data_IF_387686708273
#
_entry.id   IF_387686708273
#
_cell.length_a   1.000
_cell.length_b   1.000
_cell.length_c   1.000
_cell.angle_alpha   90.00
_cell.angle_beta   90.00
_cell.angle_gamma   90.00
#
_symmetry.space_group_name_H-M   'P 1'
#
loop_
_entity.id
_entity.type
_entity.pdbx_description
1 polymer ?
#
# COMPACT_ATOMS: atom_id res chain seq x y z
N UNK A 1 5.90 -31.94 7.25
CA UNK A 1 6.60 -30.85 7.42
C UNK A 1 5.88 -29.55 7.71
N UNK A 2 6.29 -28.78 8.65
CA UNK A 2 5.29 -27.38 9.20
C UNK A 2 5.59 -26.55 7.89
N UNK A 3 4.40 -26.15 8.02
CA UNK A 3 3.95 -24.52 6.95
C UNK A 3 3.90 -23.71 7.74
N UNK A 4 4.27 -22.10 7.26
CA UNK A 4 3.91 -21.26 6.84
C UNK A 4 2.61 -20.83 6.32
N UNK A 5 2.40 -19.37 6.64
CA UNK A 5 0.99 -18.96 5.98
C UNK A 5 1.09 -18.78 4.40
N UNK A 6 1.99 -18.12 4.33
CA UNK A 6 2.89 -17.91 2.68
C UNK A 6 2.48 -19.47 2.60
N UNK A 7 3.19 -20.38 2.77
CA UNK A 7 3.64 -21.83 2.38
C UNK A 7 2.51 -22.54 2.06
N UNK A 8 1.77 -22.58 2.81
CA UNK A 8 0.05 -23.30 3.08
C UNK A 8 -0.60 -22.54 2.23
N UNK A 9 -0.65 -21.31 1.48
CA UNK A 9 -1.34 -20.61 0.41
C UNK A 9 -0.55 -21.37 -1.00
N UNK A 10 0.36 -21.46 -1.10
CA UNK A 10 1.56 -21.42 -2.20
C UNK A 10 1.08 -22.63 -2.70
N UNK A 11 1.09 -24.13 -1.48
CA UNK A 11 1.10 -25.16 -1.75
C UNK A 11 -0.16 -25.43 -2.45
N UNK A 12 -1.57 -25.10 -1.74
CA UNK A 12 -2.72 -24.98 -2.45
C UNK A 12 -2.72 -24.82 -4.05
N UNK A 13 -2.60 -23.54 -4.30
CA UNK A 13 -2.91 -23.11 -5.60
C UNK A 13 -1.69 -23.99 -6.38
N UNK A 14 -0.50 -24.40 -6.07
CA UNK A 14 0.02 -25.48 -6.74
C UNK A 14 -0.54 -26.98 -6.81
N UNK A 15 -1.40 -27.00 -6.22
CA UNK A 15 -2.12 -28.21 -5.74
C UNK A 15 -1.32 -29.45 -5.22
N UNK A 16 -0.64 -28.92 -4.53
CA UNK A 16 0.70 -29.91 -3.96
C UNK A 16 0.14 -29.94 -1.83
N UNK A 17 0.30 -31.04 -1.42
CA UNK A 17 -0.07 -31.03 -0.01
C UNK A 17 0.99 -30.05 0.82
N UNK A 18 2.14 -29.83 0.28
CA UNK A 18 3.06 -29.38 0.92
C UNK A 18 4.43 -28.30 0.00
N UNK A 19 5.24 -27.39 0.22
CA UNK A 19 6.21 -26.79 -0.25
C UNK A 19 7.24 -26.54 0.74
N UNK A 20 8.22 -26.35 0.14
CA UNK A 20 9.61 -25.75 1.13
C UNK A 20 9.84 -24.36 0.71
N UNK A 21 10.69 -23.52 1.72
CA UNK A 21 11.02 -22.53 1.10
C UNK A 21 12.57 -22.98 0.26
N UNK A 22 12.13 -21.90 -1.05
CA UNK A 22 13.44 -22.33 -2.15
C UNK A 22 12.91 -22.84 -2.63
N UNK A 23 12.12 -24.03 -2.81
CA UNK A 23 10.92 -24.94 -4.24
C UNK A 23 10.34 -23.76 -5.28
N UNK A 24 10.87 -24.57 -6.48
CA UNK A 24 10.34 -23.71 -7.74
C UNK A 24 8.75 -24.34 -7.72
N UNK A 25 7.79 -23.66 -7.77
CA UNK A 25 6.34 -23.95 -7.53
C UNK A 25 5.51 -23.24 -9.10
N UNK A 26 4.71 -23.94 -9.83
CA UNK A 26 4.04 -22.95 -10.39
C UNK A 26 2.47 -22.91 -9.77
N UNK A 27 1.60 -21.74 -9.87
CA UNK A 27 0.46 -21.13 -8.99
C UNK A 27 -0.61 -21.02 -9.97
N UNK A 28 -1.62 -21.31 -9.63
CA UNK A 28 -2.99 -20.45 -10.43
C UNK A 28 -3.38 -19.23 -9.57
N UNK A 29 -3.50 -18.16 -10.23
CA UNK A 29 -3.28 -17.05 -9.59
C UNK A 29 -5.20 -16.77 -9.57
N UNK A 30 -5.60 -16.20 -8.39
CA UNK A 30 -7.16 -15.45 -8.47
C UNK A 30 -7.29 -14.28 -8.94
N UNK A 31 -5.92 -13.64 -8.95
CA UNK A 31 -6.53 -12.12 -9.85
C UNK A 31 -4.91 -11.30 -10.12
N UNK A 32 -4.95 -11.09 -11.20
CA UNK A 32 -4.43 -9.98 -12.20
C UNK A 32 -4.49 -8.82 -12.37
N UNK A 33 -3.67 -7.77 -11.56
CA UNK A 33 -3.59 -6.36 -11.29
C UNK A 33 -2.93 -5.28 -12.26
N UNK A 34 -3.30 -4.54 -13.14
CA UNK A 34 -2.69 -3.65 -13.58
C UNK A 34 -3.35 -2.34 -13.77
N UNK A 35 -2.30 -1.39 -13.49
CA UNK A 35 -2.74 0.56 -13.72
C UNK A 35 -1.93 0.81 -14.95
N UNK A 36 -2.26 1.94 -14.91
CA UNK A 36 -1.68 2.77 -16.30
C UNK A 36 -0.56 3.28 -16.24
N UNK A 37 0.14 2.67 -15.73
CA UNK A 37 2.06 3.05 -15.73
C UNK A 37 2.12 1.66 -16.46
N UNK A 38 2.59 0.88 -15.80
CA UNK A 38 2.63 -0.33 -15.96
C UNK A 38 2.18 -1.59 -17.06
N UNK A 39 0.71 -1.59 -16.53
CA UNK A 39 -0.32 -2.41 -18.11
C UNK A 39 0.13 -1.80 -19.81
N UNK A 40 0.62 -0.65 -19.86
CA UNK A 40 1.39 -0.80 -21.45
C UNK A 40 2.08 -1.39 -21.92
N UNK A 41 2.95 -1.86 -20.80
CA UNK A 41 4.28 -2.63 -21.24
C UNK A 41 3.82 -4.04 -21.22
N UNK A 42 2.77 -4.05 -20.32
CA UNK A 42 2.69 -5.41 -20.29
C UNK A 42 1.44 -6.02 -21.15
N UNK A 43 0.68 -4.59 -21.75
CA UNK A 43 -0.42 -5.42 -23.01
C UNK A 43 0.93 -5.29 -24.21
N UNK A 44 1.79 -4.90 -24.25
CA UNK A 44 2.34 -5.11 -25.48
C UNK A 44 2.71 -6.65 -25.07
N UNK A 45 3.67 -7.25 -24.47
CA UNK A 45 4.11 -8.10 -23.95
C UNK A 45 3.07 -9.58 -24.08
N UNK A 46 1.70 -9.26 -23.91
CA UNK A 46 1.08 -10.02 -24.07
C UNK A 46 0.28 -10.18 -24.89
N UNK A 47 0.15 -9.50 -26.07
CA UNK A 47 -0.01 -9.47 -27.61
C UNK A 47 1.27 -10.21 -28.37
N UNK A 48 2.13 -9.92 -27.73
CA UNK A 48 3.00 -10.67 -28.37
C UNK A 48 3.46 -12.45 -27.92
N UNK A 49 2.63 -12.72 -26.81
CA UNK A 49 2.45 -14.52 -26.79
C UNK A 49 1.36 -14.58 -27.63
N UNK A 50 0.12 -14.04 -28.29
CA UNK A 50 -0.33 -14.15 -29.27
C UNK A 50 -1.56 -15.33 -28.96
N UNK A 51 -2.14 -15.07 -27.57
CA UNK A 51 -3.36 -15.78 -27.24
C UNK A 51 -4.62 -14.88 -27.84
N UNK A 52 -5.32 -16.08 -27.39
CA UNK A 52 -6.95 -15.47 -28.15
C UNK A 52 -7.60 -15.54 -26.66
N UNK A 53 -7.53 -14.02 -26.23
CA UNK A 53 -8.45 -13.28 -25.09
C UNK A 53 -7.75 -13.29 -23.50
N UNK A 54 -7.62 -13.23 -22.84
CA UNK A 54 -7.31 -13.14 -20.95
C UNK A 54 -7.93 -14.46 -20.75
N UNK A 55 -6.92 -15.46 -19.66
CA UNK A 55 -7.47 -16.55 -18.95
C UNK A 55 -8.69 -15.97 -18.34
N UNK A 56 -9.00 -15.32 -17.76
CA UNK A 56 -10.59 -14.51 -17.12
C UNK A 56 -10.92 -13.26 -17.44
N UNK A 57 -11.50 -13.09 -17.90
CA UNK A 57 -12.25 -11.58 -17.71
C UNK A 57 -12.40 -10.50 -16.55
N UNK A 58 -12.96 -11.84 -15.78
CA UNK A 58 -13.63 -10.78 -14.42
C UNK A 58 -11.97 -11.06 -13.29
N UNK A 59 -11.07 -11.79 -13.57
CA UNK A 59 -9.96 -11.75 -12.78
C UNK A 59 -8.95 -11.00 -13.23
N UNK A 60 -8.62 -10.58 -14.19
CA UNK A 60 -7.92 -9.18 -14.43
C UNK A 60 -8.84 -8.32 -13.99
N UNK A 61 -7.56 -7.13 -13.50
CA UNK A 61 -8.24 -6.04 -13.05
C UNK A 61 -7.25 -4.88 -13.76
N UNK A 62 -7.96 -4.15 -14.15
CA UNK A 62 -7.30 -2.54 -14.47
C UNK A 62 -7.79 -1.41 -13.78
N UNK A 63 -6.76 -0.40 -13.72
CA UNK A 63 -6.81 0.53 -12.60
C UNK A 63 -6.27 1.78 -12.92
N UNK A 64 -6.81 3.03 -13.26
CA UNK A 64 -6.89 3.92 -14.11
C UNK A 64 -6.39 5.09 -12.96
N UNK A 65 -4.96 5.06 -12.19
CA UNK A 65 -5.16 5.80 -10.91
C UNK A 65 -3.69 6.83 -10.30
N UNK A 66 -2.49 6.20 -11.75
CA UNK A 66 -1.73 7.26 -11.57
C UNK A 66 -1.20 8.57 -12.33
N UNK A 67 -2.09 8.50 -13.56
CA UNK A 67 -2.19 9.22 -14.55
C UNK A 67 -3.41 9.61 -14.79
N UNK A 68 -4.62 9.48 -14.01
CA UNK A 68 -5.83 9.90 -14.34
C UNK A 68 -6.21 10.67 -13.44
N UNK A 69 -7.01 11.88 -13.49
CA UNK A 69 -7.37 12.63 -15.05
C UNK A 69 -5.74 12.68 -15.48
N UNK A 70 -5.84 12.75 -17.00
CA UNK A 70 -4.39 12.75 -17.88
C UNK A 70 -3.75 14.37 -17.29
N UNK A 71 -2.89 14.25 -16.93
CA UNK A 71 -1.72 15.21 -16.79
C UNK A 71 -0.85 15.76 -18.29
N UNK A 72 -0.73 14.85 -19.12
CA UNK A 72 -0.20 15.24 -20.61
C UNK A 72 -0.75 14.30 -22.07
N UNK A 73 0.17 14.36 -22.65
CA UNK A 73 -0.64 13.77 -23.80
C UNK A 73 0.15 12.56 -23.90
N UNK A 74 1.45 12.40 -23.32
CA UNK A 74 2.17 10.87 -22.70
C UNK A 74 0.97 9.74 -22.15
N UNK A 75 0.83 10.46 -21.28
CA UNK A 75 -0.21 9.93 -20.09
C UNK A 75 -1.41 9.66 -20.55
N UNK A 76 -2.16 10.42 -21.28
CA UNK A 76 -3.66 10.38 -22.29
C UNK A 76 -3.30 8.71 -22.99
N UNK A 77 -2.08 8.39 -24.11
CA UNK A 77 -1.66 7.97 -24.43
C UNK A 77 -1.49 6.65 -24.15
N UNK A 78 -1.25 6.67 -22.93
CA UNK A 78 -1.06 5.12 -21.83
C UNK A 78 -2.63 4.90 -21.33
N UNK A 79 -3.14 5.65 -20.92
CA UNK A 79 -4.64 5.58 -20.59
C UNK A 79 -5.58 4.97 -21.42
N UNK A 80 -5.21 5.55 -22.57
CA UNK A 80 -5.98 5.01 -23.93
C UNK A 80 -5.43 3.80 -24.33
N UNK A 81 -4.41 3.39 -24.41
CA UNK A 81 -3.95 2.04 -24.66
C UNK A 81 -4.37 0.72 -23.50
N UNK A 82 -4.80 1.53 -22.16
CA UNK A 82 -5.34 0.21 -21.57
C UNK A 82 -6.95 0.14 -21.78
N UNK A 83 -7.75 1.48 -21.50
CA UNK A 83 -8.99 1.64 -21.97
C UNK A 83 -9.22 0.52 -23.09
N UNK A 84 -8.40 0.80 -24.33
CA UNK A 84 -8.61 0.32 -25.68
C UNK A 84 -8.47 -1.37 -25.55
N UNK A 85 -7.78 -2.11 -24.78
CA UNK A 85 -6.98 -3.57 -24.37
C UNK A 85 -8.35 -3.93 -23.52
N UNK A 86 -9.14 -3.24 -22.40
CA UNK A 86 -9.72 -3.71 -21.68
C UNK A 86 -11.10 -3.49 -22.80
N UNK A 87 -11.57 -2.92 -23.32
CA UNK A 87 -12.77 -2.90 -24.29
C UNK A 87 -12.34 -4.32 -25.01
N UNK A 88 -11.32 -4.39 -25.75
CA UNK A 88 -11.10 -5.56 -26.80
C UNK A 88 -11.11 -6.91 -25.99
N UNK A 89 -10.25 -7.10 -24.63
CA UNK A 89 -10.75 -8.24 -24.14
C UNK A 89 -12.15 -8.54 -23.25
N UNK A 90 -12.32 -7.29 -23.01
CA UNK A 90 -14.03 -7.44 -22.30
C UNK A 90 -13.67 -7.51 -21.03
N UNK A 91 -12.32 -6.49 -20.48
CA UNK A 91 -12.32 -7.10 -19.25
C UNK A 91 -13.00 -5.91 -18.31
N UNK A 92 -13.69 -7.32 -17.15
CA UNK A 92 -15.10 -6.74 -16.38
C UNK A 92 -14.57 -5.72 -15.00
N UNK A 93 -13.80 -5.78 -14.70
CA UNK A 93 -12.92 -5.09 -13.29
C UNK A 93 -12.29 -4.08 -14.02
N UNK A 94 -12.60 -2.93 -14.55
CA UNK A 94 -12.03 -2.15 -14.94
C UNK A 94 -12.46 -0.65 -14.88
N UNK A 95 -11.61 0.12 -14.01
CA UNK A 95 -11.74 1.34 -13.17
C UNK A 95 -11.26 2.47 -13.65
N UNK A 96 -12.12 3.25 -14.06
CA UNK A 96 -11.81 4.49 -14.82
C UNK A 96 -11.74 5.58 -13.98
N UNK A 97 -11.62 7.22 -14.28
CA UNK A 97 -12.06 8.32 -14.32
C UNK A 97 -13.56 8.30 -13.66
N UNK A 98 -14.09 8.90 -13.07
CA UNK A 98 -15.46 8.90 -11.81
C UNK A 98 -15.61 7.63 -11.42
N UNK A 99 -14.63 6.21 -11.25
CA UNK A 99 -14.91 5.21 -10.66
C UNK A 99 -13.24 4.36 -10.09
N UNK A 100 -12.50 5.33 -10.08
CA UNK A 100 -10.93 4.93 -9.99
C UNK A 100 -11.23 4.90 -8.69
N UNK A 101 -9.92 4.24 -7.85
CA UNK A 101 -9.60 4.52 -6.53
C UNK A 101 -8.14 4.01 -6.64
N UNK A 102 -7.00 4.56 -6.09
CA UNK A 102 -5.82 3.85 -5.71
C UNK A 102 -6.23 2.64 -5.57
N UNK A 103 -5.55 1.77 -7.06
CA UNK A 103 -5.37 0.37 -6.68
C UNK A 103 -5.55 -0.45 -5.96
N UNK A 104 -4.43 -0.14 -4.28
CA UNK A 104 -4.22 -1.17 -3.53
C UNK A 104 -5.21 -0.99 -2.54
N UNK A 105 -5.68 0.30 -2.67
CA UNK A 105 -7.00 0.67 -1.58
C UNK A 105 -8.75 -0.06 -2.52
N UNK A 106 -8.59 0.67 -3.32
CA UNK A 106 -9.67 -0.09 -4.20
C UNK A 106 -9.90 -1.60 -4.52
N UNK A 107 -9.05 -2.14 -4.67
CA UNK A 107 -9.42 -3.92 -4.83
C UNK A 107 -9.83 -4.47 -3.28
N UNK A 108 -9.60 -3.70 -2.23
CA UNK A 108 -9.71 -4.53 -0.72
C UNK A 108 -11.36 -3.75 -0.68
N UNK A 109 -11.58 -2.58 -0.91
CA UNK A 109 -12.66 -2.03 -1.17
C UNK A 109 -13.97 -2.15 -1.96
N UNK A 110 -13.60 -2.82 -3.18
CA UNK A 110 -14.12 -3.53 -3.99
C UNK A 110 -14.91 -5.19 -3.71
N UNK A 111 -13.98 -5.89 -2.79
CA UNK A 111 -14.65 -7.18 -2.72
C UNK A 111 -13.72 -8.23 -3.61
N UNK A 112 -12.13 -7.50 -4.36
CA UNK A 112 -11.96 -8.07 -5.50
C UNK A 112 -10.65 -8.68 -5.19
N UNK A 113 -10.16 -9.26 -3.74
CA UNK A 113 -9.26 -9.88 -3.02
C UNK A 113 -9.92 -10.12 -1.72
N UNK A 114 -9.67 -11.34 -1.61
CA UNK A 114 -10.08 -12.06 -0.20
C UNK A 114 -8.71 -13.18 0.52
N UNK A 115 -9.28 -13.35 1.67
CA UNK A 115 -8.18 -14.28 1.95
C UNK A 115 -8.14 -15.19 1.61
N UNK A 116 -6.74 -16.09 1.11
CA UNK A 116 -6.85 -17.22 0.58
C UNK A 116 -6.16 -16.88 -0.94
N UNK A 117 -6.51 -15.97 -1.51
CA UNK A 117 -6.15 -15.52 -2.85
C UNK A 117 -4.29 -15.12 -3.08
N UNK A 118 -4.22 -15.90 -4.35
CA UNK A 118 -3.01 -15.56 -4.98
C UNK A 118 -3.06 -14.14 -5.82
N UNK A 119 -2.18 -13.08 -5.43
CA UNK A 119 -2.66 -11.66 -6.38
C UNK A 119 -1.60 -11.62 -6.80
N UNK A 120 -1.25 -11.37 -8.08
CA UNK A 120 0.21 -10.72 -8.66
C UNK A 120 -0.60 -9.33 -9.74
N UNK A 121 0.16 -8.51 -9.46
CA UNK A 121 0.37 -7.30 -10.06
C UNK A 121 1.48 -6.39 -10.73
N UNK A 122 1.75 -6.00 -11.68
CA UNK A 122 2.66 -4.91 -11.99
C UNK A 122 3.47 -3.75 -11.24
N UNK A 123 2.73 -3.69 -9.69
CA UNK A 123 3.17 -2.57 -9.07
C UNK A 123 3.19 -3.26 -7.71
N UNK A 124 4.47 -2.80 -7.19
CA UNK A 124 5.63 -3.16 -6.05
C UNK A 124 4.70 -3.41 -5.15
N UNK A 125 3.52 -2.60 -4.62
CA UNK A 125 2.77 -2.61 -3.40
C UNK A 125 1.81 -3.41 -3.61
N UNK A 126 1.53 -4.43 -4.67
CA UNK A 126 0.60 -5.28 -4.77
C UNK A 126 0.69 -6.17 -3.44
N UNK A 127 1.74 -6.71 -2.69
CA UNK A 127 1.28 -6.98 -1.34
C UNK A 127 1.13 -6.67 -0.63
N UNK A 128 -0.10 -5.73 -0.31
CA UNK A 128 -0.72 -5.01 0.46
C UNK A 128 -2.27 -5.67 1.04
N UNK A 129 -2.37 -6.81 0.14
CA UNK A 129 -3.42 -7.66 0.31
C UNK A 129 -3.29 -8.45 1.23
N UNK A 130 -1.93 -8.73 1.73
CA UNK A 130 -1.65 -9.53 3.15
C UNK A 130 -2.15 -9.41 4.14
N UNK A 131 -2.66 -7.97 4.35
CA UNK A 131 -3.35 -7.35 5.53
C UNK A 131 -4.68 -7.89 5.35
N UNK A 132 -5.37 -8.84 4.42
CA UNK A 132 -6.51 -9.69 4.46
C UNK A 132 -6.43 -11.61 4.53
N UNK A 133 -4.88 -11.73 4.57
CA UNK A 133 -4.34 -13.27 4.65
C UNK A 133 -4.42 -13.73 3.16
N UNK A 134 -3.88 -12.91 1.95
CA UNK A 134 -3.91 -13.29 0.57
C UNK A 134 -2.51 -13.16 0.67
N UNK A 135 -1.57 -14.33 -0.20
CA UNK A 135 -0.51 -14.22 -0.63
C UNK A 135 -0.02 -12.97 -2.14
N UNK A 136 0.13 -11.98 -1.78
CA UNK A 136 0.06 -11.02 -2.89
C UNK A 136 1.35 -10.28 -3.36
N UNK A 137 2.00 -10.32 -4.60
CA UNK A 137 3.19 -9.82 -4.54
C UNK A 137 3.42 -9.04 -5.81
N UNK A 138 4.54 -8.25 -5.94
CA UNK A 138 4.54 -7.24 -7.43
C UNK A 138 5.32 -8.25 -8.06
N UNK A 139 5.15 -8.29 -9.28
CA UNK A 139 5.63 -9.14 -10.32
C UNK A 139 6.41 -7.72 -11.66
N UNK A 140 6.89 -8.53 -12.38
CA UNK A 140 7.86 -7.71 -13.47
C UNK A 140 6.24 -8.01 -14.47
N UNK A 141 6.66 -6.32 -15.10
CA UNK A 141 5.24 -6.57 -16.73
C UNK A 141 5.11 -8.02 -17.73
N UNK A 142 6.06 -8.44 -17.74
CA UNK A 142 6.21 -9.72 -18.70
C UNK A 142 5.68 -11.01 -17.87
N UNK A 143 5.86 -11.04 -16.61
CA UNK A 143 5.06 -12.09 -15.59
C UNK A 143 3.42 -11.75 -15.50
N UNK A 144 3.59 -10.44 -15.45
CA UNK A 144 1.96 -10.17 -15.38
C UNK A 144 1.05 -10.34 -16.75
N UNK A 145 2.04 -10.43 -17.74
CA UNK A 145 1.07 -10.63 -19.25
C UNK A 145 1.27 -12.32 -19.10
N UNK A 146 2.25 -13.01 -18.69
CA UNK A 146 1.98 -14.40 -18.55
C UNK A 146 0.90 -14.57 -17.31
N UNK A 147 0.49 -13.71 -16.69
CA UNK A 147 -0.79 -14.58 -15.76
C UNK A 147 -1.91 -13.97 -16.30
N UNK A 148 -1.80 -12.47 -17.02
CA UNK A 148 -3.05 -12.57 -18.33
C UNK A 148 -3.77 -13.58 -18.84
N UNK A 149 -2.08 -14.10 -19.37
CA UNK A 149 -2.74 -15.10 -20.67
C UNK A 149 -2.82 -17.08 -20.62
N UNK A 150 -2.47 -16.93 -19.22
CA UNK A 150 -2.65 -18.46 -18.44
C UNK A 150 -3.28 -18.22 -16.95
N UNK A 151 -3.45 -17.41 -16.44
CA UNK A 151 -3.71 -17.52 -14.80
C UNK A 151 -2.97 -18.21 -14.30
N UNK A 152 -1.79 -18.55 -14.78
CA UNK A 152 -0.58 -18.88 -13.85
C UNK A 152 0.62 -18.02 -13.55
N UNK A 153 1.37 -18.39 -12.54
CA UNK A 153 2.31 -17.36 -12.40
C UNK A 153 3.09 -18.96 -11.74
N UNK A 154 4.85 -18.69 -11.65
CA UNK A 154 5.60 -19.54 -10.73
C UNK A 154 6.22 -18.68 -9.89
N UNK A 155 6.76 -19.21 -8.94
CA UNK A 155 7.64 -18.87 -7.94
C UNK A 155 8.51 -19.85 -7.33
N UNK A 156 9.39 -19.19 -6.53
CA UNK A 156 10.30 -19.29 -5.86
C UNK A 156 9.55 -19.14 -4.36
N UNK A 157 9.34 -20.37 -3.38
CA UNK A 157 8.60 -20.20 -2.21
C UNK A 157 9.61 -19.71 -1.38
N UNK A 158 9.06 -18.03 -1.25
CA UNK A 158 9.94 -17.63 0.03
C UNK A 158 10.22 -18.29 1.22
N UNK A 159 11.46 -18.38 2.25
CA UNK A 159 11.90 -18.51 3.57
C UNK A 159 10.34 -17.06 3.99
N UNK A 160 10.32 -17.44 5.65
CA UNK A 160 9.71 -16.41 6.36
C UNK A 160 10.54 -15.75 7.34
N UNK A 161 10.09 -14.76 7.93
CA UNK A 161 10.71 -13.40 9.11
C UNK A 161 9.00 -13.36 9.85
N UNK A 162 9.16 -14.34 11.29
CA UNK A 162 7.92 -13.85 12.32
C UNK A 162 8.03 -12.65 13.09
N UNK A 163 7.32 -11.97 12.96
CA UNK A 163 6.73 -10.35 14.19
C UNK A 163 5.65 -10.77 15.28
N UNK A 164 6.23 -10.88 16.31
CA UNK A 164 5.26 -11.08 16.90
C UNK A 164 4.94 -9.62 17.41
N UNK A 165 3.42 -8.91 17.57
CA UNK A 165 2.96 -7.93 18.19
C UNK A 165 2.43 -8.47 19.53
N UNK A 166 2.57 -7.41 20.57
CA UNK A 166 2.43 -7.30 22.04
C UNK A 166 1.82 -6.20 22.27
N UNK A 167 0.46 -5.99 22.98
CA UNK A 167 0.30 -4.86 23.31
C UNK A 167 -0.82 -4.22 22.48
N UNK A 168 -1.17 -3.00 22.46
CA UNK A 168 -1.81 -2.08 21.46
C UNK A 168 -1.30 -0.29 21.12
N UNK A 169 -1.35 0.20 20.37
CA UNK A 169 -0.66 1.15 20.11
C UNK A 169 -1.07 2.47 21.05
N UNK A 170 -0.62 3.22 20.92
CA UNK A 170 -1.08 4.88 21.86
C UNK A 170 -1.87 5.57 21.12
N UNK A 171 -2.32 6.98 21.13
CA UNK A 171 -3.29 7.55 20.23
C UNK A 171 -1.95 8.23 19.63
N UNK A 172 -2.28 8.46 18.24
CA UNK A 172 -1.62 9.20 17.14
C UNK A 172 -0.69 8.08 16.79
N UNK A 173 -0.60 6.92 17.36
CA UNK A 173 0.75 6.56 16.94
C UNK A 173 -0.10 4.96 15.54
N UNK A 174 0.00 4.78 14.16
CA UNK A 174 -0.48 4.15 13.28
C UNK A 174 0.19 3.09 12.90
N UNK A 175 -0.29 2.25 12.10
CA UNK A 175 0.10 1.10 11.26
C UNK A 175 1.58 1.83 10.89
N UNK A 176 1.47 2.81 10.06
CA UNK A 176 2.55 3.52 9.23
C UNK A 176 4.00 3.65 10.45
N UNK A 177 3.84 4.18 11.60
CA UNK A 177 5.02 3.94 12.45
C UNK A 177 5.49 2.75 12.96
N UNK A 178 4.57 1.65 13.19
CA UNK A 178 4.68 0.20 13.27
C UNK A 178 5.83 -0.04 12.21
N UNK A 179 5.28 0.07 10.97
CA UNK A 179 6.25 -0.23 9.93
C UNK A 179 7.67 0.70 9.85
N UNK A 180 7.07 1.57 9.86
CA UNK A 180 8.74 2.55 9.62
C UNK A 180 9.51 2.03 10.93
N UNK A 181 9.28 1.42 11.74
CA UNK A 181 9.75 1.17 13.00
C UNK A 181 10.81 -0.60 12.88
N UNK A 182 9.56 -1.34 12.42
CA UNK A 182 10.25 -2.66 11.81
C UNK A 182 11.18 -2.04 10.69
N UNK A 183 11.28 -1.36 9.55
CA UNK A 183 12.35 -0.87 8.47
C UNK A 183 13.68 -0.27 9.54
N UNK A 184 13.44 0.53 10.14
CA UNK A 184 14.66 0.81 10.74
C UNK A 184 15.55 -0.33 11.55
N UNK A 185 14.74 -1.03 11.90
CA UNK A 185 15.45 -1.97 13.05
C UNK A 185 15.74 -3.12 11.89
N UNK A 186 15.12 -3.53 11.12
CA UNK A 186 15.73 -4.46 10.09
C UNK A 186 16.54 -4.24 8.87
N UNK A 187 16.28 -2.80 8.49
CA UNK A 187 16.82 -2.37 7.31
C UNK A 187 15.52 -2.46 6.04
N UNK A 188 16.37 -2.07 4.61
CA UNK A 188 15.54 -1.98 3.98
C UNK A 188 15.41 -3.65 2.49
N UNK A 189 16.67 -4.18 2.90
CA UNK A 189 16.81 -5.65 2.87
C UNK A 189 17.15 -6.39 3.52
N UNK A 190 16.71 -6.43 5.22
CA UNK A 190 16.27 -7.17 6.18
C UNK A 190 15.52 -8.66 6.11
N UNK A 191 14.20 -8.01 5.14
CA UNK A 191 13.62 -9.31 4.54
C UNK A 191 13.45 -9.43 3.02
N UNK A 192 14.50 -9.39 2.36
CA UNK A 192 14.96 -10.05 1.24
C UNK A 192 14.45 -11.13 0.39
N UNK A 193 13.57 -10.88 -0.61
CA UNK A 193 12.55 -12.09 -0.77
C UNK A 193 11.66 -12.87 0.34
N UNK A 194 11.67 -12.44 1.29
CA UNK A 194 11.13 -13.15 2.61
C UNK A 194 9.63 -12.89 2.52
N UNK A 195 8.88 -14.11 3.28
CA UNK A 195 7.98 -13.70 3.70
C UNK A 195 8.06 -12.71 4.93
N UNK A 196 6.89 -11.36 5.24
CA UNK A 196 7.17 -11.06 6.53
C UNK A 196 5.50 -11.61 7.34
N UNK A 197 5.61 -12.19 8.33
CA UNK A 197 4.30 -12.71 8.79
C UNK A 197 4.15 -12.21 10.19
N UNK A 198 2.68 -11.77 10.44
CA UNK A 198 2.92 -10.89 11.58
C UNK A 198 1.82 -11.75 12.57
N UNK A 199 1.97 -12.06 13.66
CA UNK A 199 1.05 -12.75 14.68
C UNK A 199 1.43 -12.15 16.16
N UNK A 200 0.98 -12.59 17.01
CA UNK A 200 0.64 -12.50 18.35
C UNK A 200 -0.89 -11.52 18.55
N UNK A 201 -0.94 -11.37 20.02
CA UNK A 201 -2.19 -10.63 20.40
C UNK A 201 -2.49 -9.26 20.51
N UNK A 202 -1.29 -8.58 19.85
CA UNK A 202 -1.33 -7.24 19.63
C UNK A 202 -1.96 -6.90 17.74
N UNK A 203 -1.92 -8.12 17.30
CA UNK A 203 -2.65 -8.27 15.82
C UNK A 203 -4.24 -7.82 16.15
N UNK A 204 -5.01 -7.99 17.02
CA UNK A 204 -6.35 -8.28 17.40
C UNK A 204 -6.82 -6.72 17.89
N UNK A 205 -5.77 -5.72 17.72
CA UNK A 205 -5.53 -4.12 17.59
C UNK A 205 -5.81 -3.22 17.19
N UNK A 206 -4.94 -3.83 16.17
CA UNK A 206 -4.52 -3.21 14.49
C UNK A 206 -6.35 -2.89 14.08
N UNK A 207 -6.26 -1.82 13.28
CA UNK A 207 -7.66 -1.96 12.27
C UNK A 207 -6.78 -2.61 11.21
N UNK A 208 -8.03 -2.96 10.23
CA UNK A 208 -7.90 -3.52 9.14
C UNK A 208 -6.79 -2.47 8.02
N UNK A 209 -7.00 -0.98 8.55
CA UNK A 209 -6.13 0.08 7.67
C UNK A 209 -4.85 0.02 8.15
N UNK A 210 -4.53 -0.20 9.49
CA UNK A 210 -2.83 -0.21 9.76
C UNK A 210 -2.11 -1.57 9.45
N UNK A 211 -2.75 -2.60 9.18
CA UNK A 211 -2.76 -3.79 8.53
C UNK A 211 -2.53 -3.50 7.25
N UNK A 212 -3.45 -3.03 6.16
CA UNK A 212 -2.81 -2.63 4.94
C UNK A 212 -1.84 -1.75 4.90
N UNK A 213 -1.79 -0.83 5.51
CA UNK A 213 -0.18 0.24 5.79
C UNK A 213 0.53 -0.76 6.18
N UNK A 214 0.75 -1.32 6.85
CA UNK A 214 1.89 -2.53 7.57
C UNK A 214 2.24 -3.42 6.16
N UNK A 215 1.19 -4.24 5.41
CA UNK A 215 1.61 -5.37 4.47
C UNK A 215 2.22 -4.78 3.21
N UNK A 216 1.58 -3.42 2.89
CA UNK A 216 2.25 -2.62 1.77
C UNK A 216 3.39 -2.37 2.27
N UNK A 217 3.91 -1.46 3.24
CA UNK A 217 5.24 -0.85 2.87
C UNK A 217 6.15 -2.34 3.23
N UNK A 218 5.76 -3.61 3.34
CA UNK A 218 6.99 -4.67 3.05
C UNK A 218 7.71 -4.83 2.41
N UNK A 219 7.20 -4.84 1.61
CA UNK A 219 8.26 -4.64 0.12
C UNK A 219 9.65 -3.14 -0.12
N UNK A 220 9.08 -2.28 1.19
CA UNK A 220 10.26 -1.17 1.88
C UNK A 220 11.35 -2.05 2.14
N UNK A 221 11.67 -3.57 3.14
CA UNK A 221 11.97 -4.10 3.52
C UNK A 221 12.58 -5.26 2.36
N UNK A 222 12.18 -5.10 1.62
CA UNK A 222 12.89 -6.13 0.48
C UNK A 222 11.88 -7.40 0.54
N UNK A 223 10.64 -7.35 1.29
CA UNK A 223 9.83 -8.84 1.53
C UNK A 223 9.09 -8.68 -0.11
N UNK A 224 9.06 -10.45 -0.12
CA UNK A 224 7.62 -10.78 -1.52
C UNK A 224 6.33 -10.21 -0.99
N UNK A 225 5.70 -10.43 0.27
CA UNK A 225 4.92 -10.06 0.50
C UNK A 225 4.69 -9.72 2.60
N UNK A 226 3.90 -8.73 2.98
CA UNK A 226 3.80 -8.73 4.46
C UNK A 226 2.25 -9.77 4.48
N UNK A 227 2.09 -10.06 5.79
CA UNK A 227 0.86 -11.27 5.66
C UNK A 227 0.11 -10.99 7.27
N UNK A 228 -1.24 -11.22 7.34
CA UNK A 228 -1.87 -10.99 8.56
C UNK A 228 -2.78 -12.42 8.49
N UNK A 229 -3.04 -12.64 9.74
CA UNK A 229 -3.45 -13.93 10.43
C UNK A 229 -5.18 -13.10 9.91
N UNK A 230 -6.36 -14.39 9.61
CA UNK A 230 -7.75 -13.99 9.39
C UNK A 230 -8.33 -13.76 10.54
N UNK A 231 -8.83 -12.90 11.19
CA UNK A 231 -9.31 -12.66 12.37
C UNK A 231 -10.72 -12.05 12.01
N UNK A 232 -11.54 -11.87 13.27
CA UNK A 232 -12.82 -11.20 12.89
C UNK A 232 -12.77 -9.77 12.63
N UNK A 233 -11.43 -9.42 12.78
CA UNK A 233 -11.37 -7.35 12.26
C UNK A 233 -11.33 -7.51 10.04
N UNK A 234 -10.58 -8.58 10.16
CA UNK A 234 -10.31 -8.78 8.92
C UNK A 234 -11.83 -9.51 7.90
N UNK A 235 -12.25 -10.35 8.72
CA UNK A 235 -13.94 -11.04 8.28
C UNK A 235 -14.50 -10.28 8.25
N UNK A 236 -15.05 -9.12 9.37
CA UNK A 236 -15.82 -7.70 9.49
C UNK A 236 -15.57 -6.96 8.41
N UNK A 237 -14.44 -6.76 8.02
CA UNK A 237 -13.56 -6.19 6.68
C UNK A 237 -14.55 -6.43 5.30
N UNK A 238 -14.17 -7.91 5.21
CA UNK A 238 -14.86 -8.68 3.94
C UNK A 238 -16.01 -8.86 4.01
N UNK A 239 -17.22 -8.88 4.67
CA UNK A 239 -18.07 -8.89 5.31
C UNK A 239 -19.04 -8.20 4.28
N UNK A 240 -20.13 -8.52 3.41
CA UNK A 240 -20.61 -7.41 2.75
C UNK A 240 -20.02 -7.03 1.05
N UNK A 241 -18.83 -7.20 1.28
CA UNK A 241 -17.86 -6.62 0.03
C UNK A 241 -17.81 -7.65 -1.48
N UNK A 242 -17.87 -8.92 -1.27
CA UNK A 242 -17.79 -9.75 -2.22
C UNK A 242 -18.70 -10.80 -1.19
N UNK A 243 -19.11 -11.75 -2.19
CA UNK A 243 -20.16 -13.22 -2.55
C UNK A 243 -19.46 -14.58 -2.06
N UNK A 244 -17.57 -14.21 -2.33
CA UNK A 244 -16.82 -15.46 -2.26
C UNK A 244 -16.62 -15.82 -0.71
N UNK A 245 -16.17 -17.13 -0.59
CA UNK A 245 -16.06 -17.79 1.03
C UNK A 245 -14.73 -17.57 0.80
N UNK A 246 -14.15 -16.93 2.19
CA UNK A 246 -12.92 -16.62 2.70
C UNK A 246 -12.36 -18.05 2.52
N UNK A 247 -10.85 -18.46 2.11
CA UNK A 247 -10.11 -19.28 2.43
C UNK A 247 -9.17 -19.07 3.39
N UNK A 248 -9.46 -19.65 4.98
CA UNK A 248 -8.23 -19.31 6.35
C UNK A 248 -7.44 -20.40 6.14
N UNK A 249 -5.34 -19.45 6.05
CA UNK A 249 -4.53 -20.51 6.06
C UNK A 249 -4.32 -19.48 7.54
N UNK A 250 -3.76 -20.64 8.52
CA UNK A 250 -3.00 -20.61 10.05
C UNK A 250 -1.67 -20.97 9.70
N UNK A 251 -0.24 -20.56 9.82
CA UNK A 251 0.55 -21.08 10.47
C UNK A 251 0.69 -22.28 11.09
N UNK A 252 1.41 -23.17 10.89
CA UNK A 252 1.82 -24.38 12.01
C UNK A 252 2.25 -23.64 12.98
N UNK A 253 2.31 -24.21 14.05
CA UNK A 253 2.88 -24.22 15.37
C UNK A 253 4.22 -23.97 15.45
N UNK A 254 4.88 -25.24 14.66
CA UNK A 254 6.55 -25.16 14.62
C UNK A 254 6.86 -24.85 13.29
N UNK A 255 5.97 -23.82 12.44
CA UNK A 255 6.35 -23.66 11.30
C UNK A 255 7.85 -22.83 11.27
N UNK A 256 8.54 -23.17 10.10
CA UNK A 256 10.21 -22.85 10.02
C UNK A 256 10.30 -21.29 9.94
N UNK A 257 10.82 -20.16 10.69
CA UNK A 257 10.85 -18.89 10.59
C UNK A 257 12.65 -19.04 10.18
N UNK A 258 12.60 -17.66 9.73
CA UNK A 258 14.63 -17.41 9.81
C UNK A 258 14.74 -16.67 10.84
N UNK A 259 13.81 -15.93 11.05
CA UNK A 259 14.33 -14.81 12.66
C UNK A 259 12.56 -14.97 12.74
N UNK A 260 12.46 -14.32 14.54
CA UNK A 260 11.61 -14.01 14.96
C UNK A 260 11.56 -12.79 16.01
N UNK A 261 10.77 -11.68 15.64
CA UNK A 261 11.03 -10.84 16.23
C UNK A 261 9.75 -10.09 16.81
N UNK A 262 10.39 -9.83 18.42
CA UNK A 262 9.20 -9.29 19.28
C UNK A 262 8.69 -7.44 19.18
N UNK A 263 7.49 -7.50 18.88
CA UNK A 263 7.23 -5.93 18.89
C UNK A 263 6.33 -5.63 20.01
N UNK A 264 6.63 -4.50 20.47
CA UNK A 264 5.75 -3.71 21.52
C UNK A 264 5.15 -2.53 21.37
N UNK A 265 4.01 -2.75 20.45
CA UNK A 265 3.35 -1.72 20.06
C UNK A 265 2.55 -0.35 20.88
N UNK A 266 2.88 -0.96 22.38
CA UNK A 266 2.86 0.02 23.44
C UNK A 266 4.11 1.02 23.52
N UNK A 267 5.44 0.36 22.60
CA UNK A 267 6.76 1.45 23.27
C UNK A 267 6.82 2.26 21.77
N UNK A 268 6.03 1.81 20.73
CA UNK A 268 6.23 2.50 19.48
C UNK A 268 5.93 4.20 20.02
N UNK A 269 6.74 5.16 19.38
CA UNK A 269 6.29 6.66 19.13
C UNK A 269 6.27 6.44 17.77
N UNK A 270 5.33 8.16 17.80
CA UNK A 270 5.58 8.20 16.06
C UNK A 270 7.03 8.31 15.39
N UNK A 271 7.38 8.15 14.67
CA UNK A 271 8.24 7.77 13.83
C UNK A 271 8.82 8.65 12.22
N UNK A 272 9.40 9.13 12.38
CA UNK A 272 9.59 9.95 10.69
C UNK A 272 10.86 8.77 10.22
N UNK A 273 10.67 8.79 8.40
CA UNK A 273 11.84 8.04 8.20
C UNK A 273 12.35 9.53 7.07
N UNK A 274 13.81 9.52 7.39
CA UNK A 274 14.74 10.53 6.65
C UNK A 274 14.76 10.55 5.45
N UNK A 275 15.12 11.40 4.07
CA UNK A 275 15.50 11.17 2.93
C UNK A 275 17.20 9.96 3.01
N UNK A 276 17.80 9.14 2.24
CA UNK A 276 16.95 8.93 1.04
C UNK A 276 16.43 7.39 0.90
N UNK A 277 16.03 7.05 2.04
CA UNK A 277 15.89 5.52 2.57
C UNK A 277 14.80 5.43 3.65
N UNK A 278 13.98 4.50 3.61
CA UNK A 278 12.57 4.27 4.19
C UNK A 278 13.10 4.00 5.90
N UNK A 279 14.74 3.10 5.67
CA UNK A 279 15.26 2.63 6.89
C UNK A 279 16.06 4.15 7.94
N UNK A 280 15.77 5.03 7.46
CA UNK A 280 16.28 5.80 8.18
C UNK A 280 15.86 6.78 9.17
N UNK A 281 14.88 6.04 9.95
CA UNK A 281 14.01 5.99 11.16
C UNK A 281 14.25 7.02 12.40
N UNK A 282 13.86 8.01 12.00
CA UNK A 282 13.74 8.50 14.06
C UNK A 282 12.69 8.90 14.54
N UNK A 283 12.39 8.48 15.64
CA UNK A 283 11.51 9.04 16.85
C UNK A 283 11.29 10.33 16.68
N UNK A 284 9.83 11.01 16.50
CA UNK A 284 9.70 12.30 16.67
C UNK A 284 10.91 13.37 17.50
N UNK A 285 10.75 13.28 18.76
CA UNK A 285 11.19 13.37 19.50
C UNK A 285 12.84 13.69 19.37
N UNK A 286 13.06 13.17 18.32
CA UNK A 286 14.95 13.46 18.13
C UNK A 286 14.72 13.58 16.57
N UNK A 287 13.79 14.29 16.02
CA UNK A 287 13.56 15.14 14.07
C UNK A 287 14.33 16.03 14.50
N UNK A 288 14.52 17.12 15.41
CA UNK A 288 15.75 18.37 15.42
C UNK A 288 14.17 19.56 14.44
N UNK A 289 14.92 20.68 14.05
CA UNK A 289 14.32 21.66 13.75
C UNK A 289 14.19 21.63 12.41
N UNK A 290 13.56 20.85 11.54
CA UNK A 290 13.61 20.36 9.97
C UNK A 290 12.45 21.29 9.43
N UNK A 291 12.65 22.33 8.55
CA UNK A 291 11.66 22.97 8.05
C UNK A 291 10.97 22.22 6.36
N UNK A 292 10.03 22.54 6.21
CA UNK A 292 9.47 21.96 5.22
C UNK A 292 8.70 22.84 4.61
N UNK A 293 8.02 22.96 3.25
CA UNK A 293 7.64 23.24 1.80
C UNK A 293 6.12 22.58 1.60
N UNK A 294 5.57 21.34 1.54
CA UNK A 294 4.92 20.30 1.73
C UNK A 294 4.54 19.41 2.16
N UNK A 295 2.95 19.39 2.34
CA UNK A 295 2.79 18.19 3.03
C UNK A 295 1.49 16.90 2.22
N UNK A 296 1.84 16.31 2.53
CA UNK A 296 0.97 15.16 1.39
C UNK A 296 0.61 13.91 2.23
N UNK A 297 -1.11 13.93 2.31
CA UNK A 297 -1.79 13.26 3.45
C UNK A 297 -2.66 12.33 2.52
N UNK A 298 -1.99 10.90 2.32
CA UNK A 298 -2.91 10.21 0.87
C UNK A 298 -2.15 8.67 0.96
N UNK A 299 -2.31 8.35 -0.13
CA UNK A 299 -1.84 7.07 -1.33
C UNK A 299 -2.21 6.02 -0.54
N UNK A 300 -2.01 5.23 -1.33
CA UNK A 300 -2.39 3.49 -1.28
C UNK A 300 -2.17 2.69 0.34
N UNK A 301 -1.39 3.78 1.03
CA UNK A 301 -0.59 3.21 2.70
C UNK A 301 -1.88 4.39 3.78
N UNK A 302 -1.91 5.40 3.27
CA UNK A 302 -2.66 6.25 4.60
C UNK A 302 -3.75 7.46 3.79
N UNK A 303 -4.49 6.81 2.41
CA UNK A 303 -5.84 7.66 2.38
C UNK A 303 -7.01 7.02 2.49
N UNK A 304 -7.19 5.94 3.49
CA UNK A 304 -8.16 5.83 4.00
C UNK A 304 -9.22 6.36 5.03
N UNK A 305 -10.77 5.96 4.93
CA UNK A 305 -11.39 6.93 6.15
C UNK A 305 -10.36 7.29 7.12
N UNK A 306 -10.10 6.06 8.33
CA UNK A 306 -9.49 6.65 9.37
C UNK A 306 -7.97 7.41 9.34
N UNK A 307 -7.32 7.54 8.59
CA UNK A 307 -6.52 8.39 8.18
C UNK A 307 -6.74 9.50 7.74
N UNK A 308 -7.80 9.70 7.00
CA UNK A 308 -7.95 11.30 7.22
C UNK A 308 -8.65 11.91 8.37
N UNK A 309 -9.88 11.17 8.87
CA UNK A 309 -10.48 11.55 10.30
C UNK A 309 -9.61 11.58 10.88
N UNK A 310 -8.22 10.99 11.45
CA UNK A 310 -7.08 11.65 12.07
C UNK A 310 -6.43 12.62 12.15
N UNK A 311 -6.17 13.19 10.59
CA UNK A 311 -5.51 14.76 10.28
C UNK A 311 -6.19 15.61 10.21
N UNK A 312 -7.63 15.13 10.28
CA UNK A 312 -8.74 15.86 10.55
C UNK A 312 -9.10 16.65 11.83
N UNK A 313 -8.91 15.74 12.62
CA UNK A 313 -9.04 16.27 13.90
C UNK A 313 -7.77 17.08 14.40
N UNK A 314 -6.40 16.61 14.12
CA UNK A 314 -5.45 17.73 14.47
C UNK A 314 -5.38 18.67 13.88
N UNK A 315 -5.96 18.82 12.14
CA UNK A 315 -6.49 20.22 11.46
C UNK A 315 -7.81 21.13 12.13
N UNK A 316 -8.27 20.40 13.04
CA UNK A 316 -9.58 21.15 12.95
C UNK A 316 -9.44 22.38 13.67
N UNK A 317 -9.91 23.89 13.39
CA UNK A 317 -10.18 25.47 13.56
C UNK A 317 -8.48 25.92 13.69
N UNK A 318 -7.32 24.95 13.52
CA UNK A 318 -6.07 25.12 12.62
C UNK A 318 -5.78 25.55 11.52
N UNK A 319 -4.39 26.64 11.03
CA UNK A 319 -4.35 26.87 9.75
C UNK A 319 -3.03 25.93 9.35
N UNK A 320 -3.02 25.65 8.03
CA UNK A 320 -1.53 25.11 7.24
C UNK A 320 -0.23 26.60 7.52
N UNK A 321 0.63 26.22 7.69
CA UNK A 321 1.94 27.34 7.92
C UNK A 321 1.50 27.93 6.53
N UNK A 322 2.29 29.45 6.39
CA UNK A 322 1.98 30.23 5.28
C UNK A 322 3.25 29.61 3.97
N UNK A 323 4.23 29.19 4.85
CA UNK A 323 4.99 28.58 3.74
C UNK A 323 4.93 26.92 3.14
N UNK A 324 4.13 26.53 3.37
CA UNK A 324 3.56 24.98 3.34
C UNK A 324 2.61 24.84 2.32
N UNK A 325 2.61 23.75 1.37
CA UNK A 325 1.84 23.43 0.64
C UNK A 325 1.01 22.12 0.93
N UNK A 326 -0.08 21.91 1.91
CA UNK A 326 -0.85 20.72 2.18
C UNK A 326 -1.90 20.13 1.07
N UNK A 327 -1.57 18.59 0.69
CA UNK A 327 -2.30 18.03 -0.22
C UNK A 327 -2.88 16.99 0.12
N UNK A 328 -4.24 16.77 0.32
CA UNK A 328 -4.83 15.84 0.73
C UNK A 328 -5.61 14.54 -0.05
N UNK A 329 -5.56 13.45 -0.28
CA UNK A 329 -5.83 12.61 -1.38
C UNK A 329 -6.69 11.40 -0.70
N UNK A 330 -8.17 11.18 -1.07
CA UNK A 330 -8.93 9.99 -0.35
C UNK A 330 -8.31 9.15 -1.38
N UNK A 331 -8.27 7.95 -0.80
CA UNK A 331 -7.61 6.97 -1.42
C UNK A 331 -8.39 6.24 -2.73
N UNK A 332 -10.12 6.58 -2.42
CA UNK A 332 -11.65 5.88 -3.39
C UNK A 332 -12.30 7.36 -3.15
N UNK A 333 -12.91 6.97 -4.55
CA UNK A 333 -14.45 7.97 -4.70
C UNK A 333 -15.44 7.63 -3.45
N UNK A 334 -15.45 6.28 -2.92
CA UNK A 334 -16.34 5.94 -1.59
C UNK A 334 -15.71 6.51 -0.71
N UNK A 335 -14.55 6.75 -0.56
CA UNK A 335 -13.58 7.10 0.72
C UNK A 335 -13.61 8.81 0.59
N UNK A 336 -13.67 9.37 -0.60
CA UNK A 336 -14.24 10.73 -1.02
C UNK A 336 -15.47 11.74 -0.55
N UNK A 337 -16.21 10.36 -0.63
CA UNK A 337 -17.68 10.62 -0.58
C UNK A 337 -17.85 10.59 0.69
N UNK A 338 -17.60 9.38 1.60
CA UNK A 338 -17.57 9.22 3.10
C UNK A 338 -16.97 10.31 3.88
N UNK A 339 -15.86 11.03 3.40
CA UNK A 339 -15.44 12.30 3.51
C UNK A 339 -16.22 13.38 3.93
N UNK A 340 -16.89 13.64 2.10
CA UNK A 340 -17.57 15.04 2.25
C UNK A 340 -18.72 14.90 2.94
N UNK A 341 -19.40 13.60 3.36
CA UNK A 341 -20.41 13.74 4.27
C UNK A 341 -20.73 14.23 5.75
N UNK A 342 -19.42 13.46 5.78
CA UNK A 342 -18.79 13.34 7.31
C UNK A 342 -18.32 15.37 7.56
N UNK A 343 -18.02 15.96 6.89
CA UNK A 343 -17.56 17.41 6.93
C UNK A 343 -15.84 17.27 7.26
N UNK A 344 -15.18 16.31 6.46
CA UNK A 344 -13.73 16.23 6.88
C UNK A 344 -13.20 17.23 5.49
N UNK A 345 -13.68 17.14 4.50
CA UNK A 345 -13.19 18.32 3.51
C UNK A 345 -13.22 19.44 3.84
N UNK A 346 -14.36 20.04 4.02
CA UNK A 346 -14.93 21.63 4.89
C UNK A 346 -13.41 21.55 5.97
N UNK A 347 -12.72 20.46 6.59
CA UNK A 347 -11.70 20.91 7.85
C UNK A 347 -10.61 21.09 7.23
N UNK A 348 -10.41 20.35 5.97
CA UNK A 348 -9.31 20.86 5.52
C UNK A 348 -9.48 21.58 4.38
N UNK A 349 -10.32 22.13 3.89
CA UNK A 349 -10.28 23.65 2.76
C UNK A 349 -10.15 24.79 4.23
N UNK A 350 -10.54 24.55 4.99
CA UNK A 350 -10.94 25.40 6.35
C UNK A 350 -9.50 25.57 6.86
N UNK A 351 -8.74 24.55 6.61
CA UNK A 351 -7.26 24.80 7.37
C UNK A 351 -6.09 25.27 6.04
N UNK A 352 -6.61 25.22 4.85
CA UNK A 352 -5.87 25.78 3.54
C UNK A 352 -5.06 24.69 3.33
N UNK A 353 -6.02 23.50 3.08
CA UNK A 353 -5.14 22.28 2.58
C UNK A 353 -6.12 21.89 1.23
N UNK A 354 -5.33 21.82 -0.12
CA UNK A 354 -5.88 21.07 -1.27
C UNK A 354 -6.63 20.04 -1.12
N UNK A 355 -7.69 19.46 -1.28
CA UNK A 355 -8.56 18.27 -1.46
C UNK A 355 -8.05 17.48 -2.87
N UNK A 356 -7.78 16.71 -3.20
CA UNK A 356 -7.17 16.01 -4.55
C UNK A 356 -8.72 15.18 -5.37
N UNK A 357 -8.72 14.55 -6.22
CA UNK A 357 -9.39 13.27 -6.34
C UNK A 357 -8.48 12.57 -6.21
N UNK A 358 -9.07 11.05 -6.02
CA UNK A 358 -8.22 9.45 -5.80
C UNK A 358 -7.00 10.04 -6.77
N UNK A 359 -5.71 9.74 -6.68
CA UNK A 359 -4.71 9.38 -7.18
C UNK A 359 -3.19 9.25 -6.97
N UNK A 360 -2.72 7.78 -7.51
CA UNK A 360 -1.39 7.98 -7.10
C UNK A 360 0.02 9.01 -6.95
N UNK A 361 -0.53 9.84 -7.82
CA UNK A 361 0.23 10.33 -8.81
C UNK A 361 1.39 11.08 -7.96
N UNK A 362 1.29 11.79 -7.03
CA UNK A 362 2.25 12.89 -5.89
C UNK A 362 3.78 11.28 -5.46
N UNK A 363 3.03 9.88 -5.28
CA UNK A 363 3.82 9.05 -4.36
C UNK A 363 4.81 9.14 -5.64
N UNK A 364 4.82 9.12 -6.66
CA UNK A 364 6.32 8.95 -7.68
C UNK A 364 6.74 10.11 -8.52
N UNK A 365 5.82 11.20 -8.57
CA UNK A 365 6.21 12.76 -9.04
C UNK A 365 5.93 12.40 -10.21
N UNK A 366 4.64 12.00 -10.89
CA UNK A 366 3.91 11.38 -11.58
C UNK A 366 2.77 12.14 -12.07
N UNK A 367 1.87 13.01 -11.37
CA UNK A 367 0.78 13.44 -11.78
C UNK A 367 0.94 15.06 -10.89
N UNK A 368 0.70 14.97 -10.01
CA UNK A 368 0.65 16.32 -9.20
C UNK A 368 1.39 16.62 -7.56
N UNK A 369 1.56 17.77 -7.08
CA UNK A 369 2.55 17.87 -5.82
C UNK A 369 4.42 17.76 -6.13
N UNK A 370 4.33 17.90 -7.35
CA UNK A 370 5.90 17.68 -7.84
C UNK A 370 6.72 18.63 -6.97
N UNK A 371 8.45 18.57 -6.17
CA UNK A 371 8.57 18.77 -5.51
C UNK A 371 9.98 19.50 -6.27
N UNK A 372 10.54 21.02 -6.34
CA UNK A 372 11.27 21.48 -7.05
C UNK A 372 13.17 21.01 -6.07
N UNK A 373 13.83 21.44 -6.76
CA UNK A 373 15.05 21.02 -6.40
C UNK A 373 15.24 22.42 -5.08
N UNK A 374 15.87 21.36 -3.89
CA UNK A 374 15.78 21.70 -2.41
C UNK A 374 14.50 21.79 -1.52
N UNK A 375 13.50 21.47 -2.16
CA UNK A 375 12.83 21.16 -1.61
C UNK A 375 11.86 20.32 -0.60
N UNK A 376 11.67 20.20 0.45
CA UNK A 376 11.01 19.01 1.55
C UNK A 376 10.01 19.02 1.79
N UNK A 377 9.31 17.77 1.80
CA UNK A 377 7.80 17.46 1.82
C UNK A 377 8.23 16.33 3.08
N UNK A 378 7.13 16.22 4.34
CA UNK A 378 6.59 14.96 4.45
C UNK A 378 5.11 14.46 3.83
N UNK A 379 5.73 13.24 3.96
CA UNK A 379 4.63 12.67 3.06
C UNK A 379 4.30 11.37 4.12
N UNK A 380 3.01 10.91 3.82
CA UNK A 380 1.88 9.51 4.30
C UNK A 380 2.49 8.04 3.22
N UNK A 381 2.70 8.74 1.79
CA UNK A 381 3.62 7.69 1.16
C UNK A 381 4.33 6.71 1.47
N UNK A 382 5.13 5.71 0.72
CA UNK A 382 5.38 4.85 1.16
C UNK A 382 6.76 4.93 0.64
N UNK A 383 7.29 5.79 -0.08
CA UNK A 383 8.74 5.93 -0.73
C UNK A 383 9.63 7.16 -0.59
N UNK A 384 10.87 7.32 -0.05
CA UNK A 384 11.70 8.89 0.00
C UNK A 384 12.63 8.52 -0.94
N UNK A 385 13.15 7.38 -1.57
CA UNK A 385 13.95 7.45 -2.34
C UNK A 385 14.21 8.72 -2.66
N UNK A 386 15.98 8.37 -3.54
CA UNK A 386 16.03 10.16 -4.65
C UNK A 386 15.57 10.44 -5.55
N UNK A 387 14.64 11.55 -5.71
CA UNK A 387 14.22 11.96 -6.78
C UNK A 387 12.37 11.53 -6.65
N UNK A 388 12.22 10.71 -5.94
CA UNK A 388 10.86 9.83 -5.77
C UNK A 388 9.62 11.34 -5.96
N UNK A 389 9.71 12.27 -5.27
CA UNK A 389 8.29 13.03 -5.53
C UNK A 389 8.89 14.51 -6.31
N UNK A 390 9.86 14.27 -7.10
CA UNK A 390 10.15 15.45 -7.81
C UNK A 390 11.69 15.44 -8.77
N UNK A 391 12.34 16.65 -8.29
CA UNK A 391 13.66 17.15 -8.54
C UNK A 391 14.76 16.36 -7.52
N UNK A 392 15.46 15.59 -8.00
CA UNK A 392 16.59 14.53 -7.13
C UNK A 392 17.46 15.61 -6.07
N UNK A 393 16.85 16.51 -5.98
CA UNK A 393 17.91 17.39 -5.04
C UNK A 393 16.51 17.76 -3.81
N UNK A 394 15.62 17.21 -4.20
CA UNK A 394 14.60 17.36 -2.97
C UNK A 394 14.63 16.22 -1.56
N UNK A 395 14.00 16.19 -0.72
CA UNK A 395 13.74 15.50 0.41
C UNK A 395 12.42 15.06 0.75
N UNK A 396 12.15 13.86 0.92
CA UNK A 396 11.15 13.47 1.02
C UNK A 396 10.92 12.80 2.31
N UNK A 397 10.09 12.89 3.53
CA UNK A 397 10.27 12.94 4.55
C UNK A 397 8.64 11.57 4.82
N UNK A 398 9.02 10.52 5.17
CA UNK A 398 7.93 9.68 5.77
C UNK A 398 7.08 9.84 6.91
N UNK A 399 6.00 9.62 6.83
CA UNK A 399 5.58 9.92 8.65
C UNK A 399 3.96 9.29 8.39
N UNK A 400 3.44 9.21 9.90
CA UNK A 400 1.92 9.09 10.28
C UNK A 400 1.12 10.29 9.55
N UNK A 401 0.00 9.84 9.56
CA UNK A 401 -0.91 10.86 8.92
C UNK A 401 -1.11 12.21 10.27
N UNK A 402 -0.89 11.64 11.46
CA UNK A 402 -0.90 12.46 12.44
C UNK A 402 0.17 13.59 12.51
N UNK A 403 1.39 12.83 12.09
CA UNK A 403 2.23 13.53 11.90
C UNK A 403 2.51 14.93 11.14
N UNK A 404 2.28 14.07 9.46
CA UNK A 404 2.14 14.87 8.75
C UNK A 404 1.18 16.02 8.73
N UNK A 405 0.04 15.89 9.34
CA UNK A 405 -0.78 17.02 9.72
C UNK A 405 -0.45 18.51 10.30
N UNK A 406 0.25 17.47 11.64
CA UNK A 406 1.27 18.18 12.55
C UNK A 406 1.77 19.34 12.28
N UNK A 407 2.77 18.54 11.58
CA UNK A 407 3.69 19.24 10.52
C UNK A 407 3.28 20.59 9.70
N UNK A 408 2.38 20.54 8.94
CA UNK A 408 1.54 21.24 8.17
C UNK A 408 0.98 22.00 8.73
N UNK A 409 1.07 21.88 10.41
CA UNK A 409 0.41 23.50 11.08
C UNK A 409 1.62 24.21 11.78
N UNK A 410 2.62 23.48 12.10
CA UNK A 410 4.37 23.49 12.17
C UNK A 410 4.93 24.72 11.38
N UNK A 411 4.76 24.14 9.95
CA UNK A 411 5.22 24.73 9.08
C UNK A 411 7.34 23.79 9.39
N UNK A 412 7.38 23.04 10.31
CA UNK A 412 8.40 21.90 10.17
C UNK A 412 8.10 20.75 10.61
N UNK A 413 8.89 19.74 10.50
CA UNK A 413 8.79 18.33 11.41
C UNK A 413 8.33 18.41 12.83
N UNK A 414 6.58 17.95 12.83
CA UNK A 414 6.57 17.87 14.61
C UNK A 414 5.27 17.01 14.67
N UNK A 415 5.12 16.12 15.77
CA UNK A 415 4.24 15.63 16.33
C UNK A 415 2.90 16.42 16.75
N UNK A 416 2.03 15.39 16.96
CA UNK A 416 0.42 16.33 17.67
C UNK A 416 0.47 16.93 18.80
N UNK A 417 1.69 16.05 19.59
CA UNK A 417 1.85 17.18 20.65
C UNK A 417 2.55 18.39 21.08
N UNK A 418 3.35 18.58 19.43
CA UNK A 418 4.07 20.05 19.17
C UNK A 418 3.03 21.36 19.21
N UNK A 419 1.96 21.08 18.82
CA UNK A 419 0.91 21.74 18.28
C UNK A 419 -1.06 21.44 18.90
N UNK A 420 -0.83 20.77 19.93
CA UNK A 420 -2.14 20.48 20.99
C UNK A 420 -1.92 21.17 22.08
#
# INVERSE_FOLDING_TARGET
MSMTMTQKILAHHAGLDKVEAGQLVLVNVDRVLGNDITSPVAIREYERIGVNGVYDKEKVTMVMDHFAPNKDIKAAVQCKMCRDFCEKEEIVNFYDVGRMGIEHALLPEKGLVISGDVVIGADSHTCTYGALGAFSTGVGSTDMACGMATGKAWFKVPSAIKFVLKGKLNKYVSGKDVILHIIGKIGVDGALYKSMEFSGEGVSSLSVYDRLTIANMAIEAGAKNGIFPVDKEALDYMKGRTDREPLIFEADEDAPYDEVYEIDLGAIKSTVAFPHLPENTREIDNVGDVKIDQVVIGSCTNGHYKDLAEAAEILKGRKVAKNVRAIIIPATQDIYLKAMENGLLKIFIEAGCVVSTPTCGPCLGGYMGILAAGERAVATTNRNFVGRMGDVKSEVYLASPAVAAASAVAGKIAGPADIM
#
